data_IF_192520390492
#
_entry.id   IF_192520390492
#
_cell.length_a   1.000
_cell.length_b   1.000
_cell.length_c   1.000
_cell.angle_alpha   90.00
_cell.angle_beta   90.00
_cell.angle_gamma   90.00
#
_symmetry.space_group_name_H-M   'P 1'
#
loop_
_entity.id
_entity.type
_entity.pdbx_description
1 polymer ?
#
# COMPACT_ATOMS: atom_id res chain seq x y z
N UNK A 1 -1.72 10.86 -14.56
CA UNK A 1 -1.49 10.55 -12.90
C UNK A 1 -2.77 9.87 -13.14
N UNK A 2 -2.24 9.59 -12.10
CA UNK A 2 -3.48 8.13 -11.43
C UNK A 2 -4.40 8.74 -10.42
N UNK A 3 -5.49 8.99 -10.54
CA UNK A 3 -6.96 9.35 -9.65
C UNK A 3 -7.18 8.72 -8.61
N UNK A 4 -7.60 9.02 -7.77
CA UNK A 4 -7.85 8.99 -6.40
C UNK A 4 -9.30 7.26 -6.62
N UNK A 5 -8.99 5.99 -7.46
CA UNK A 5 -9.91 5.38 -8.19
C UNK A 5 -9.46 3.86 -7.46
N UNK A 6 -10.93 2.98 -7.19
CA UNK A 6 -10.56 2.37 -6.17
C UNK A 6 -10.39 1.43 -7.57
N UNK A 7 -9.52 0.50 -7.47
CA UNK A 7 -9.23 -0.82 -8.21
C UNK A 7 -9.29 -2.04 -7.65
N UNK A 8 -10.00 -3.33 -8.55
CA UNK A 8 -9.49 -4.44 -7.88
C UNK A 8 -8.27 -5.06 -8.38
N UNK A 9 -7.97 -6.27 -7.52
CA UNK A 9 -7.20 -6.73 -8.05
C UNK A 9 -7.40 -7.05 -9.90
N UNK A 10 -8.27 -7.74 -10.36
CA UNK A 10 -8.39 -7.90 -11.95
C UNK A 10 -8.02 -6.87 -12.54
N UNK A 11 -8.70 -5.57 -12.00
CA UNK A 11 -7.92 -4.12 -12.81
C UNK A 11 -6.96 -3.59 -13.13
N UNK A 12 -5.88 -4.17 -12.10
CA UNK A 12 -4.69 -3.93 -11.96
C UNK A 12 -3.92 -4.95 -12.49
N UNK A 13 -4.43 -5.88 -12.98
CA UNK A 13 -4.04 -6.76 -13.70
C UNK A 13 -4.14 -6.79 -15.28
N UNK A 14 -5.51 -6.42 -15.68
CA UNK A 14 -5.80 -5.46 -17.19
C UNK A 14 -5.15 -4.61 -17.21
N UNK A 15 -5.15 -3.83 -16.71
CA UNK A 15 -4.62 -1.99 -16.93
C UNK A 15 -3.04 -1.78 -16.68
N UNK A 16 -2.27 -3.44 -16.39
CA UNK A 16 -1.04 -3.61 -16.29
C UNK A 16 0.14 -2.87 -15.15
N UNK A 17 -0.87 -2.32 -14.35
CA UNK A 17 -0.61 -1.15 -13.44
C UNK A 17 0.15 -2.42 -12.44
N UNK A 18 -0.29 -3.98 -12.47
CA UNK A 18 0.51 -4.86 -11.16
C UNK A 18 1.69 -5.21 -11.99
N UNK A 19 2.53 -4.65 -12.57
CA UNK A 19 3.84 -5.07 -13.20
C UNK A 19 4.90 -5.83 -12.91
N UNK A 20 4.78 -5.71 -11.69
CA UNK A 20 5.98 -6.04 -10.97
C UNK A 20 6.90 -5.28 -10.10
N UNK A 21 7.06 -4.18 -11.04
CA UNK A 21 7.69 -3.19 -10.46
C UNK A 21 7.48 -2.70 -9.07
N UNK A 22 6.26 -2.66 -8.45
CA UNK A 22 5.82 -2.52 -7.23
C UNK A 22 6.61 -4.24 -6.15
N UNK A 23 7.13 -3.50 -5.29
CA UNK A 23 7.82 -4.81 -4.46
C UNK A 23 6.82 -5.09 -3.03
N UNK A 24 6.73 -5.87 -2.35
CA UNK A 24 6.88 -5.99 -1.09
C UNK A 24 7.78 -5.40 -0.46
N UNK A 25 7.99 -5.08 1.28
CA UNK A 25 8.95 -5.13 1.82
C UNK A 25 9.56 -6.35 2.40
N UNK A 26 10.46 -6.53 2.75
CA UNK A 26 11.22 -8.04 3.04
C UNK A 26 12.07 -7.63 4.46
N UNK A 27 12.38 -6.01 4.86
CA UNK A 27 12.83 -6.28 6.24
C UNK A 27 12.31 -5.05 7.17
N UNK A 28 12.81 -5.38 8.31
CA UNK A 28 11.67 -4.55 9.70
C UNK A 28 12.71 -2.75 9.07
N UNK A 29 11.78 -2.18 9.12
CA UNK A 29 12.27 -0.59 8.58
C UNK A 29 10.89 0.91 8.61
N UNK A 30 11.39 1.38 8.66
CA UNK A 30 10.56 2.92 8.80
C UNK A 30 10.58 3.46 7.64
N UNK A 31 9.82 3.57 6.76
CA UNK A 31 10.09 4.81 5.64
C UNK A 31 8.46 5.62 5.16
N UNK A 32 9.41 6.68 4.50
CA UNK A 32 8.16 7.57 4.26
C UNK A 32 7.74 7.51 2.75
N UNK A 33 6.73 6.82 2.47
CA UNK A 33 5.79 7.45 0.77
C UNK A 33 5.05 7.79 0.51
N UNK A 34 5.29 7.81 -0.69
CA UNK A 34 3.69 8.74 -0.94
C UNK A 34 2.96 7.83 -2.02
N UNK A 35 1.48 7.60 -1.29
CA UNK A 35 0.11 6.97 -1.84
C UNK A 35 -0.14 7.30 -3.16
N UNK A 36 0.34 6.28 -3.85
CA UNK A 36 -0.17 6.45 -5.42
C UNK A 36 -1.06 4.99 -6.23
N UNK A 37 -1.82 4.17 -5.15
CA UNK A 37 -2.65 3.34 -5.70
C UNK A 37 -3.26 2.81 -4.59
N UNK A 38 -4.66 3.12 -4.69
CA UNK A 38 -5.53 1.59 -3.78
C UNK A 38 -6.09 0.85 -4.35
N UNK A 39 -5.70 -0.77 -3.65
CA UNK A 39 -6.67 -1.81 -4.61
C UNK A 39 -7.57 -2.30 -3.35
N UNK A 40 -9.11 -2.32 -3.87
CA UNK A 40 -10.02 -3.11 -2.97
C UNK A 40 -9.82 -4.85 -3.93
N UNK A 41 -10.18 -5.43 -2.58
CA UNK A 41 -10.00 -7.31 -2.83
C UNK A 41 -11.21 -7.58 -2.33
N UNK A 42 -11.69 -8.42 -2.90
CA UNK A 42 -12.70 -9.30 -2.24
C UNK A 42 -12.96 -9.57 -0.35
N UNK A 43 -14.47 -9.02 0.14
CA UNK A 43 -13.94 -9.05 1.37
C UNK A 43 -13.74 -8.72 2.22
N UNK A 44 -14.55 -6.97 1.73
CA UNK A 44 -13.33 -6.07 2.59
C UNK A 44 -11.81 -6.12 2.68
N UNK A 45 -11.04 -6.40 1.75
CA UNK A 45 -9.91 -6.19 2.08
C UNK A 45 -9.00 -5.25 1.26
N UNK A 46 -8.18 -5.01 1.34
CA UNK A 46 -7.83 -3.80 0.18
C UNK A 46 -5.64 -3.88 0.67
N UNK A 47 -4.86 -2.88 -0.38
CA UNK A 47 -3.49 -3.11 -0.55
C UNK A 47 -3.53 -1.54 -1.02
N UNK A 48 -2.79 -1.15 -0.50
CA UNK A 48 -2.12 0.01 -0.92
C UNK A 48 -0.47 0.15 -1.78
N UNK A 49 -0.56 1.28 -2.70
CA UNK A 49 0.68 1.12 -3.13
C UNK A 49 1.74 2.45 -3.01
N UNK A 50 3.07 2.49 -2.46
CA UNK A 50 3.59 3.71 -2.03
C UNK A 50 4.70 3.81 -3.17
N UNK A 51 5.12 4.99 -3.51
CA UNK A 51 6.61 5.83 -4.13
C UNK A 51 7.40 6.17 -3.04
N UNK A 52 8.18 5.33 -2.59
CA UNK A 52 9.31 5.64 -1.12
C UNK A 52 9.81 7.31 -1.60
N UNK A 53 10.35 7.30 -0.88
CA UNK A 53 11.45 8.82 -1.13
C UNK A 53 12.76 8.39 -2.12
N UNK A 54 12.94 6.92 -2.15
CA UNK A 54 14.52 6.91 -2.69
C UNK A 54 13.56 6.27 -3.66
N UNK A 55 13.15 6.32 -4.35
CA UNK A 55 12.11 5.91 -5.69
C UNK A 55 12.00 4.31 -5.72
N UNK A 56 12.24 3.36 -4.53
CA UNK A 56 11.50 2.27 -4.53
C UNK A 56 9.99 2.24 -4.78
N UNK A 57 9.14 1.76 -5.47
CA UNK A 57 8.18 1.20 -5.48
C UNK A 57 7.70 0.19 -4.48
N UNK A 58 6.86 0.55 -3.67
CA UNK A 58 6.29 -0.93 -2.88
C UNK A 58 4.93 -1.05 -2.19
N UNK A 59 4.52 -2.02 -2.29
CA UNK A 59 2.80 -2.57 -2.03
C UNK A 59 3.02 -3.04 -0.28
N UNK A 60 1.77 -2.47 0.01
CA UNK A 60 1.58 -3.43 1.36
C UNK A 60 0.67 -4.78 1.38
N UNK A 61 1.24 -5.98 2.07
CA UNK A 61 0.26 -6.55 2.23
C UNK A 61 -0.69 -6.14 2.17
N UNK A 62 -1.89 -7.56 1.70
CA UNK A 62 -3.97 -7.23 2.24
C UNK A 62 -3.75 -7.38 3.44
N UNK A 63 -4.80 -6.00 3.43
CA UNK A 63 -5.17 -6.17 4.81
C UNK A 63 -6.89 -5.76 5.22
N UNK A 64 -7.35 -5.96 6.22
CA UNK A 64 -8.90 -5.99 6.18
C UNK A 64 -9.10 -4.23 6.35
N UNK A 65 -10.04 -3.40 5.89
CA UNK A 65 -10.81 -2.12 5.59
C UNK A 65 -10.25 -2.00 7.37
N UNK A 66 -10.61 -2.45 7.99
CA UNK A 66 -11.00 -2.30 9.74
C UNK A 66 -10.12 -1.67 10.04
N UNK A 67 -9.01 -1.88 9.83
CA UNK A 67 -7.26 -1.56 10.51
C UNK A 67 -6.68 -0.56 10.35
N UNK A 68 -7.37 -0.20 8.97
CA UNK A 68 -7.04 1.58 8.69
C UNK A 68 -8.23 2.29 7.63
N UNK A 69 -9.64 2.30 8.34
CA UNK A 69 -10.49 3.02 8.09
C UNK A 69 -10.18 4.25 7.43
N UNK A 70 -9.52 5.15 8.34
CA UNK A 70 -9.25 6.25 8.59
C UNK A 70 -8.70 6.35 6.99
N UNK A 71 -7.47 5.60 6.49
CA UNK A 71 -6.99 6.01 5.42
C UNK A 71 -7.80 5.21 4.09
N UNK A 72 -8.73 4.91 3.69
CA UNK A 72 -9.46 4.77 2.71
C UNK A 72 -9.85 5.72 1.90
N UNK A 73 -9.86 7.10 2.86
CA UNK A 73 -10.40 8.37 2.16
C UNK A 73 -9.26 9.17 2.45
N UNK A 74 -8.56 8.96 2.28
CA UNK A 74 -6.70 9.38 2.17
C UNK A 74 -7.15 9.91 0.60
N UNK A 75 -6.57 10.89 -0.33
CA UNK A 75 -6.42 11.41 -1.69
C UNK A 75 -5.02 10.54 -1.93
N UNK A 76 -5.01 10.52 -3.39
CA UNK A 76 -3.63 9.95 -3.74
C UNK A 76 -3.13 10.98 -3.62
N UNK A 77 -1.25 10.75 -3.65
CA UNK A 77 -0.47 12.21 -3.17
C UNK A 77 -0.45 12.06 -2.02
N UNK A 78 -0.99 11.62 -0.92
CA UNK A 78 -0.87 11.91 0.66
C UNK A 78 0.29 11.09 1.14
N UNK A 79 1.26 11.79 1.83
CA UNK A 79 2.29 11.34 2.57
C UNK A 79 2.20 10.11 3.90
N UNK A 80 2.58 9.36 3.92
CA UNK A 80 2.75 8.76 4.91
C UNK A 80 4.01 8.26 5.30
N UNK A 81 4.45 7.69 7.02
CA UNK A 81 5.25 7.44 7.64
C UNK A 81 5.20 5.83 7.91
N UNK A 82 5.09 4.76 6.93
CA UNK A 82 5.45 3.29 6.83
C UNK A 82 6.13 2.82 7.81
N UNK A 83 5.56 2.11 9.02
CA UNK A 83 6.58 1.05 9.69
C UNK A 83 6.22 -0.41 9.62
N UNK A 84 7.45 -1.31 9.43
CA UNK A 84 7.18 -2.58 9.62
C UNK A 84 8.24 -2.95 10.73
N UNK A 85 7.66 -4.17 10.95
CA UNK A 85 8.03 -4.81 11.79
C UNK A 85 8.23 -6.51 11.09
N UNK A 86 8.93 -7.12 12.02
CA UNK A 86 9.35 -8.62 12.10
C UNK A 86 8.25 -9.50 12.54
N UNK A 87 7.44 -10.51 12.64
CA UNK A 87 6.89 -11.28 13.25
C UNK A 87 7.24 -12.52 12.82
N UNK A 88 6.78 -13.36 13.46
CA UNK A 88 7.12 -15.21 12.92
C UNK A 88 6.40 -15.81 11.72
N UNK A 89 5.50 -14.85 11.13
CA UNK A 89 5.14 -14.99 9.87
C UNK A 89 5.87 -14.18 8.70
N UNK A 90 6.75 -13.30 9.06
CA UNK A 90 7.23 -12.35 8.45
C UNK A 90 7.30 -11.02 8.49
N UNK A 91 7.61 -10.31 7.99
CA UNK A 91 7.42 -8.63 7.37
C UNK A 91 5.82 -8.20 7.47
N UNK A 92 5.42 -7.66 8.33
CA UNK A 92 4.48 -7.00 9.09
C UNK A 92 3.90 -5.58 8.57
N UNK A 93 3.31 -5.05 8.57
CA UNK A 93 2.81 -3.66 8.55
C UNK A 93 2.41 -3.15 9.21
N UNK A 94 3.08 -2.21 10.43
CA UNK A 94 2.25 -2.03 12.19
C UNK A 94 1.83 -0.87 12.06
N UNK A 95 2.32 0.23 11.60
CA UNK A 95 1.44 1.23 11.62
C UNK A 95 1.77 2.34 10.11
N UNK A 96 0.66 2.44 9.85
CA UNK A 96 0.47 3.96 8.83
C UNK A 96 0.49 5.11 8.82
N UNK A 97 0.97 6.10 9.20
CA UNK A 97 0.72 7.21 9.68
C UNK A 97 0.57 8.52 8.91
N UNK A 98 -0.47 9.29 8.87
CA UNK A 98 0.16 10.46 7.84
C UNK A 98 1.07 11.48 8.51
N UNK A 99 1.77 12.21 7.47
CA UNK A 99 2.91 12.67 7.84
C UNK A 99 2.73 14.21 7.81
#
# INVERSE_FOLDING_TARGET
MIENKLYTSQDLMMEGIYTGDFLRMEEPCQVNGTLVLKAYGNQRTMRMFFILEDGRKIFTPVFWWQQYLHLIEMPIGTKFRLTYVQNPKGIHLDKVERI
#
